data_IF_186560880627
#
_entry.id   IF_186560880627
#
_cell.length_a   1.000
_cell.length_b   1.000
_cell.length_c   1.000
_cell.angle_alpha   90.00
_cell.angle_beta   90.00
_cell.angle_gamma   90.00
#
_symmetry.space_group_name_H-M   'P 1'
#
loop_
_entity.id
_entity.type
_entity.pdbx_description
1 polymer ?
#
# COMPACT_ATOMS: atom_id res chain seq x y z
N UNK A 1 29.12 8.27 8.17
CA UNK A 1 28.53 7.20 8.88
C UNK A 1 27.12 6.23 8.74
N UNK A 2 27.55 5.02 8.96
CA UNK A 2 26.53 3.95 8.87
C UNK A 2 25.57 4.24 9.73
N UNK A 3 24.48 4.41 9.56
CA UNK A 3 23.22 4.39 10.28
C UNK A 3 22.48 2.73 10.12
N UNK A 4 23.08 1.88 10.29
CA UNK A 4 22.68 0.25 9.92
C UNK A 4 21.51 0.10 11.57
N UNK A 5 20.73 -0.24 10.83
CA UNK A 5 19.09 -0.38 11.72
C UNK A 5 19.36 -2.15 11.89
N UNK A 6 19.16 -2.91 12.97
CA UNK A 6 18.82 -3.80 13.02
C UNK A 6 17.87 -4.34 13.38
N UNK A 7 17.13 -4.47 12.14
CA UNK A 7 15.38 -4.80 12.21
C UNK A 7 15.58 -6.27 12.94
N UNK A 8 15.69 -7.14 12.33
CA UNK A 8 15.67 -8.44 13.31
C UNK A 8 15.80 -8.29 14.56
N UNK A 9 16.62 -7.18 15.13
CA UNK A 9 16.41 -7.00 16.91
C UNK A 9 15.21 -6.58 17.49
N UNK A 10 14.23 -5.78 16.36
CA UNK A 10 13.34 -5.00 17.12
C UNK A 10 11.97 -6.12 17.27
N UNK A 11 11.44 -5.61 18.29
CA UNK A 11 10.03 -6.03 18.66
C UNK A 11 9.24 -5.89 17.45
N UNK A 12 7.88 -6.87 17.36
CA UNK A 12 6.76 -6.65 16.40
C UNK A 12 6.43 -4.69 15.95
N UNK A 13 5.99 -4.58 17.32
CA UNK A 13 5.05 -3.53 18.07
C UNK A 13 6.37 -1.94 17.15
N UNK A 14 7.64 -2.30 17.37
CA UNK A 14 8.53 -1.63 16.93
C UNK A 14 8.93 -1.70 15.35
N UNK A 15 8.92 -2.99 14.87
CA UNK A 15 8.91 -3.35 13.30
C UNK A 15 7.98 -1.87 12.87
N UNK A 16 6.46 -2.14 13.29
CA UNK A 16 5.60 -1.76 12.60
C UNK A 16 5.86 -0.14 12.71
N UNK A 17 5.82 0.13 14.13
CA UNK A 17 6.41 1.67 14.68
C UNK A 17 7.10 2.22 13.52
N UNK A 18 8.37 1.62 13.04
CA UNK A 18 9.23 1.89 12.47
C UNK A 18 9.58 1.81 10.89
N UNK A 19 8.28 1.11 10.27
CA UNK A 19 7.75 0.76 9.23
C UNK A 19 6.83 2.14 8.71
N UNK A 20 6.18 2.73 9.93
CA UNK A 20 5.19 3.94 9.73
C UNK A 20 5.83 5.09 9.39
N UNK A 21 6.79 4.94 10.51
CA UNK A 21 7.25 6.33 10.46
C UNK A 21 8.66 6.47 9.36
N UNK A 22 8.40 5.63 8.70
CA UNK A 22 9.57 5.46 7.19
C UNK A 22 8.55 5.72 6.28
N UNK A 23 7.69 5.11 5.91
CA UNK A 23 6.66 5.41 5.20
C UNK A 23 6.11 6.52 5.13
N UNK A 24 5.75 7.51 5.92
CA UNK A 24 5.83 8.92 6.27
C UNK A 24 6.90 10.02 6.11
N UNK A 25 7.94 9.53 6.26
CA UNK A 25 9.21 9.90 5.40
C UNK A 25 9.01 10.22 3.82
N UNK A 26 9.27 9.18 3.89
CA UNK A 26 9.15 8.62 1.97
C UNK A 26 8.11 9.30 1.39
N UNK A 27 6.90 9.36 1.84
CA UNK A 27 5.61 9.09 0.78
C UNK A 27 5.76 10.98 1.26
N UNK A 28 6.16 11.95 2.28
CA UNK A 28 6.17 13.27 2.26
C UNK A 28 7.11 13.79 1.41
N UNK A 29 8.19 13.12 0.85
CA UNK A 29 9.18 13.45 -0.52
C UNK A 29 8.31 13.30 -1.42
N UNK A 30 8.40 14.73 -2.30
CA UNK A 30 8.56 14.75 -3.75
C UNK A 30 9.29 14.12 -4.65
N UNK A 31 10.56 14.25 -4.00
CA UNK A 31 11.56 13.19 -5.16
C UNK A 31 11.39 11.95 -5.69
N UNK A 32 10.10 11.39 -5.31
CA UNK A 32 10.00 10.05 -5.69
C UNK A 32 9.24 10.41 -7.03
N UNK A 33 9.45 10.59 -8.28
CA UNK A 33 8.31 11.06 -9.63
C UNK A 33 7.71 9.31 -10.03
N UNK A 34 6.79 9.02 -9.73
CA UNK A 34 5.60 8.21 -9.96
C UNK A 34 6.07 7.92 -11.24
N UNK A 35 6.07 6.71 -12.14
CA UNK A 35 6.66 6.36 -13.56
C UNK A 35 5.61 6.86 -14.14
N UNK A 36 5.38 7.27 -15.56
CA UNK A 36 4.22 7.47 -16.43
C UNK A 36 2.86 6.97 -16.65
N UNK A 37 3.28 5.34 -16.59
CA UNK A 37 2.43 4.42 -16.86
C UNK A 37 1.31 3.86 -15.53
N UNK A 38 1.95 4.62 -14.57
CA UNK A 38 1.24 4.46 -13.57
C UNK A 38 -0.17 5.13 -13.17
N UNK A 39 -0.14 6.53 -13.93
CA UNK A 39 -1.36 7.06 -14.14
C UNK A 39 -2.26 6.62 -15.10
N UNK A 40 -1.41 5.61 -16.40
CA UNK A 40 -2.33 5.30 -17.50
C UNK A 40 -3.19 3.84 -16.46
N UNK A 41 -3.00 3.29 -15.60
CA UNK A 41 -3.34 2.25 -15.10
C UNK A 41 -4.80 2.68 -14.21
N UNK A 42 -3.84 3.68 -13.32
CA UNK A 42 -5.39 4.19 -12.68
C UNK A 42 -6.42 5.05 -13.53
N UNK A 43 -6.61 5.79 -14.77
CA UNK A 43 -7.63 5.74 -15.71
C UNK A 43 -7.71 4.74 -16.20
N UNK A 44 -7.63 3.72 -16.31
CA UNK A 44 -8.27 2.23 -17.27
C UNK A 44 -9.29 1.92 -16.09
N UNK A 45 -8.39 2.04 -14.49
CA UNK A 45 -9.44 1.40 -13.81
C UNK A 45 -10.34 2.33 -13.68
N UNK A 46 -10.44 3.11 -13.56
CA UNK A 46 -11.51 4.49 -13.29
C UNK A 46 -12.67 3.84 -14.60
N UNK A 47 -12.30 4.24 -15.42
CA UNK A 47 -12.91 4.20 -16.82
C UNK A 47 -13.89 2.55 -16.80
N UNK A 48 -13.29 1.95 -16.29
CA UNK A 48 -13.80 1.00 -15.93
C UNK A 48 -14.80 0.40 -14.86
N UNK A 49 -14.22 0.77 -13.80
CA UNK A 49 -14.97 1.02 -12.47
C UNK A 49 -16.20 1.96 -12.88
N UNK A 50 -16.53 3.06 -13.68
CA UNK A 50 -17.88 3.94 -14.16
C UNK A 50 -18.36 3.26 -14.97
N UNK A 51 -17.73 2.43 -16.41
CA UNK A 51 -18.69 1.93 -16.99
C UNK A 51 -19.34 0.53 -16.53
N UNK A 52 -19.12 0.40 -14.91
CA UNK A 52 -19.45 -1.12 -14.54
C UNK A 52 -18.75 -2.74 -15.16
N UNK A 53 -17.82 -1.99 -15.55
CA UNK A 53 -17.29 -3.89 -16.38
C UNK A 53 -16.28 -3.93 -15.57
N UNK A 54 -16.02 -3.69 -14.01
CA UNK A 54 -15.41 -4.74 -13.48
C UNK A 54 -16.38 -4.92 -12.52
N UNK A 55 -16.01 -5.87 -11.23
CA UNK A 55 -16.46 -6.70 -10.34
C UNK A 55 -15.81 -5.42 -9.09
N UNK A 56 -16.83 -5.00 -8.40
CA UNK A 56 -16.56 -4.44 -7.05
C UNK A 56 -17.42 -4.93 -5.77
N UNK A 57 -16.61 -4.81 -4.61
CA UNK A 57 -17.17 -5.17 -3.86
C UNK A 57 -17.02 -4.16 -2.46
N UNK A 58 -17.86 -4.40 -1.53
CA UNK A 58 -18.07 -3.79 -0.33
C UNK A 58 -16.67 -3.78 0.29
N UNK A 59 -16.31 -2.91 1.62
CA UNK A 59 -15.16 -3.02 2.03
C UNK A 59 -14.86 -3.74 2.87
N UNK A 60 -16.11 -4.49 3.96
CA UNK A 60 -16.40 -4.90 5.02
C UNK A 60 -16.33 -6.54 4.38
N UNK A 61 -17.14 -6.51 3.42
CA UNK A 61 -16.92 -8.05 2.51
C UNK A 61 -15.96 -8.23 1.96
N UNK A 62 -15.02 -7.21 1.53
CA UNK A 62 -13.51 -7.66 0.89
C UNK A 62 -12.53 -8.24 1.99
N UNK A 63 -12.57 -7.44 3.04
CA UNK A 63 -11.81 -7.55 3.91
C UNK A 63 -12.37 -9.22 5.07
N UNK A 64 -13.40 -9.47 5.13
CA UNK A 64 -13.80 -11.15 4.97
C UNK A 64 -13.72 -12.27 4.46
N UNK A 65 -13.79 -11.64 2.82
CA UNK A 65 -13.29 -12.55 1.38
C UNK A 65 -11.27 -13.20 2.53
N UNK A 66 -10.71 -11.81 2.52
CA UNK A 66 -9.64 -11.81 2.98
C UNK A 66 -9.05 -12.91 3.91
N UNK A 67 -9.75 -12.35 4.99
CA UNK A 67 -9.91 -13.41 6.36
C UNK A 67 -10.00 -14.79 6.25
N UNK A 68 -10.84 -15.14 5.57
CA UNK A 68 -11.72 -16.22 5.16
C UNK A 68 -10.42 -16.83 4.22
N UNK A 69 -10.07 -16.26 3.34
CA UNK A 69 -8.85 -17.14 2.41
C UNK A 69 -7.32 -17.65 3.26
N UNK A 70 -7.16 -16.67 4.16
CA UNK A 70 -5.72 -17.06 5.35
C UNK A 70 -6.20 -18.27 6.31
N UNK A 71 -7.14 -18.55 6.11
CA UNK A 71 -7.59 -19.60 7.38
C UNK A 71 -7.44 -20.64 6.93
#
# INVERSE_FOLDING_TARGET
>A
MSNSITVSELSLDEKIRLMEELWQSLSSDSEFKTPEWHNSVLDSRLKAYNSNDIPVSDWETAKEDIRNSIQ
#
